data_IF_970621576850
#
_entry.id   IF_970621576850
#
_cell.length_a   1.000
_cell.length_b   1.000
_cell.length_c   1.000
_cell.angle_alpha   90.00
_cell.angle_beta   90.00
_cell.angle_gamma   90.00
#
_symmetry.space_group_name_H-M   'P 1'
#
loop_
_entity.id
_entity.type
_entity.pdbx_description
1 polymer ?
#
# COMPACT_ATOMS: atom_id res chain seq x y z
N UNK A 1 -11.24 17.75 -3.11
CA UNK A 1 -11.83 16.49 -2.81
C UNK A 1 -11.18 15.34 -3.84
N UNK A 2 -11.42 15.39 -4.90
CA UNK A 2 -10.33 14.67 -6.16
C UNK A 2 -8.80 14.19 -5.34
N UNK A 3 -8.19 15.41 -5.70
CA UNK A 3 -6.63 15.32 -5.34
C UNK A 3 -6.80 14.49 -3.94
N UNK A 4 -7.34 14.51 -2.99
CA UNK A 4 -6.93 13.80 -1.73
C UNK A 4 -8.26 12.38 -1.67
N UNK A 5 -8.03 12.13 -2.51
CA UNK A 5 -8.74 10.45 -3.34
C UNK A 5 -7.51 10.16 -3.51
N UNK A 6 -6.66 10.44 -4.65
CA UNK A 6 -5.66 9.95 -5.39
C UNK A 6 -4.19 10.06 -4.20
N UNK A 7 -4.17 11.27 -3.47
CA UNK A 7 -2.89 10.67 -2.40
C UNK A 7 -3.37 9.37 -1.18
N UNK A 8 -4.14 9.29 -1.00
CA UNK A 8 -4.75 8.68 -0.31
C UNK A 8 -4.40 7.06 -1.04
N UNK A 9 -4.82 7.23 -2.43
CA UNK A 9 -4.82 5.60 -3.41
C UNK A 9 -3.29 5.59 -3.30
N UNK A 10 -2.59 6.42 -3.69
CA UNK A 10 -1.06 6.56 -4.23
C UNK A 10 -0.17 5.89 -2.97
N UNK A 11 -0.54 6.40 -1.72
CA UNK A 11 0.23 6.53 -0.49
C UNK A 11 -0.11 4.90 -0.01
N UNK A 12 -1.58 4.84 0.15
CA UNK A 12 -1.36 2.60 0.23
C UNK A 12 -1.55 2.22 -0.92
N UNK A 13 -1.30 2.40 -2.22
CA UNK A 13 -0.11 1.67 -2.83
C UNK A 13 1.04 1.61 -2.59
N UNK A 14 1.95 2.47 -2.19
CA UNK A 14 3.22 2.31 -1.73
C UNK A 14 3.33 1.69 -0.69
N UNK A 15 2.30 1.45 0.00
CA UNK A 15 2.66 1.18 1.65
C UNK A 15 2.27 -0.80 1.16
N UNK A 16 0.88 -1.41 0.60
CA UNK A 16 0.81 -2.19 -0.13
C UNK A 16 2.04 -2.82 -0.73
N UNK A 17 2.66 -2.05 -2.17
CA UNK A 17 3.54 -2.70 -2.58
C UNK A 17 4.54 -3.41 -1.60
N UNK A 18 5.00 -2.56 -0.62
CA UNK A 18 6.11 -2.21 -0.17
C UNK A 18 6.15 -3.80 0.81
N UNK A 19 4.77 -4.24 1.05
CA UNK A 19 4.02 -5.41 2.35
C UNK A 19 4.31 -6.67 1.10
N UNK A 20 4.15 -6.52 -0.21
CA UNK A 20 3.84 -7.59 -1.07
C UNK A 20 4.98 -7.97 -1.55
N UNK A 21 6.40 -6.99 -1.56
CA UNK A 21 7.23 -7.47 -2.20
C UNK A 21 8.55 -7.73 -0.98
N UNK A 22 8.19 -7.09 0.00
CA UNK A 22 8.92 -7.18 1.26
C UNK A 22 8.61 -8.89 2.30
N UNK A 23 7.47 -8.82 2.84
CA UNK A 23 6.87 -9.88 3.28
C UNK A 23 6.00 -10.74 2.50
N UNK A 24 5.70 -11.10 1.46
CA UNK A 24 4.85 -12.14 0.89
C UNK A 24 6.26 -12.85 0.01
N UNK A 25 6.96 -11.62 -0.93
CA UNK A 25 7.79 -12.38 -1.29
C UNK A 25 8.72 -12.68 -0.41
N UNK A 26 9.51 -14.27 -0.35
CA UNK A 26 10.55 -14.81 0.29
C UNK A 26 11.59 -14.91 -0.48
N UNK A 27 12.99 -13.94 0.32
CA UNK A 27 14.19 -13.42 -0.34
C UNK A 27 14.68 -13.62 1.33
N UNK A 28 16.21 -13.20 0.84
CA UNK A 28 17.12 -13.18 2.33
C UNK A 28 17.15 -11.86 2.93
N UNK A 29 16.05 -10.86 2.70
CA UNK A 29 15.52 -9.68 3.08
C UNK A 29 14.03 -9.59 3.86
N UNK A 30 13.58 -10.98 3.90
CA UNK A 30 11.94 -10.83 4.94
C UNK A 30 12.13 -10.52 5.74
N UNK A 31 13.05 -10.72 6.47
CA UNK A 31 13.39 -10.16 8.18
C UNK A 31 13.72 -9.10 8.26
N UNK A 32 13.60 -8.12 7.39
CA UNK A 32 13.63 -6.54 7.14
C UNK A 32 12.18 -6.10 7.19
N UNK A 33 11.22 -6.67 6.61
CA UNK A 33 10.11 -6.40 5.98
C UNK A 33 9.50 -5.69 6.98
N UNK A 34 9.52 -5.36 8.44
CA UNK A 34 8.78 -4.56 9.28
C UNK A 34 9.37 -2.82 9.17
N UNK A 35 10.69 -3.28 9.10
CA UNK A 35 11.78 -1.97 8.84
C UNK A 35 10.91 -1.24 7.69
N UNK A 36 11.04 -1.69 6.46
CA UNK A 36 10.36 -0.90 5.33
C UNK A 36 9.29 -0.56 5.49
N UNK A 37 7.77 -1.91 6.06
CA UNK A 37 6.76 -1.33 5.95
C UNK A 37 6.78 0.30 6.48
N UNK A 38 7.25 -0.01 7.78
CA UNK A 38 7.54 1.05 8.61
C UNK A 38 8.08 2.37 8.06
N UNK A 39 8.84 2.10 7.45
CA UNK A 39 9.55 3.57 6.21
C UNK A 39 8.83 4.21 5.44
N UNK A 40 7.95 2.90 4.80
CA UNK A 40 6.90 3.38 3.50
C UNK A 40 5.58 3.95 3.85
N UNK A 41 5.12 3.61 5.18
CA UNK A 41 3.90 3.91 6.50
C UNK A 41 4.36 5.85 6.58
N UNK A 42 5.61 6.17 7.51
CA UNK A 42 6.58 7.65 7.58
C UNK A 42 6.53 7.91 6.68
N UNK A 43 7.07 7.68 5.24
CA UNK A 43 7.01 8.72 3.99
C UNK A 43 5.39 8.91 3.39
N UNK A 44 4.56 8.22 3.38
CA UNK A 44 3.12 8.15 3.26
C UNK A 44 2.78 9.12 4.36
N UNK A 45 2.99 9.41 5.69
CA UNK A 45 2.32 9.97 6.59
C UNK A 45 2.86 11.71 5.94
N UNK A 46 4.10 11.40 5.96
CA UNK A 46 4.67 13.09 5.24
C UNK A 46 4.44 13.45 4.38
N UNK A 47 3.58 12.73 3.06
CA UNK A 47 2.64 13.32 2.10
C UNK A 47 1.57 14.05 2.67
N UNK A 48 0.74 13.06 3.07
CA UNK A 48 -0.69 12.47 3.18
C UNK A 48 -1.23 13.67 3.85
N UNK A 49 0.19 14.12 5.51
CA UNK A 49 -1.16 14.30 6.78
C UNK A 49 -1.57 15.89 6.19
N UNK A 50 -0.73 16.63 5.78
CA UNK A 50 -0.81 18.60 4.99
C UNK A 50 -2.43 18.36 4.40
N UNK A 51 -2.95 17.19 3.28
CA UNK A 51 -3.91 17.61 2.59
C UNK A 51 -4.93 17.05 3.44
N UNK A 52 -4.39 15.52 3.71
CA UNK A 52 -5.93 15.19 4.03
C UNK A 52 -5.65 14.34 5.66
N UNK A 53 -5.28 14.41 6.36
CA UNK A 53 -4.60 13.70 8.00
C UNK A 53 -4.21 12.74 7.46
N UNK A 54 -3.54 11.93 6.10
CA UNK A 54 -3.22 10.39 6.32
C UNK A 54 -4.18 9.76 7.05
N UNK A 55 -5.18 9.77 5.98
CA UNK A 55 -5.62 7.74 6.22
C UNK A 55 -5.27 6.92 6.20
N UNK A 56 -4.89 6.70 4.85
CA UNK A 56 -4.02 5.73 4.30
C UNK A 56 -4.55 3.61 5.02
N UNK A 57 -5.49 3.98 5.64
CA UNK A 57 -6.25 3.17 6.46
C UNK A 57 -7.42 3.05 7.01
N UNK A 58 -8.29 2.58 6.28
CA UNK A 58 -9.86 2.84 6.19
C UNK A 58 -10.45 2.38 8.23
N UNK A 59 -9.51 1.66 9.29
CA UNK A 59 -10.04 1.59 10.47
C UNK A 59 -8.95 3.01 11.12
N UNK A 60 -8.10 3.35 10.64
CA UNK A 60 -6.96 4.54 11.08
C UNK A 60 -7.83 5.61 10.93
N UNK A 61 -8.63 5.45 10.23
CA UNK A 61 -10.00 6.87 10.05
C UNK A 61 -11.62 6.71 10.45
N UNK A 62 -11.73 5.49 10.70
CA UNK A 62 -13.14 4.99 10.95
C UNK A 62 -13.17 5.21 12.68
N UNK A 63 -11.85 4.85 13.18
CA UNK A 63 -12.16 5.42 15.02
C UNK A 63 -12.56 6.20 15.35
N UNK A 64 -11.44 6.81 14.81
CA UNK A 64 -11.46 8.61 15.34
C UNK A 64 -12.62 9.34 15.31
N UNK A 65 -13.71 8.62 13.77
CA UNK A 65 -14.74 9.63 13.45
C UNK A 65 -16.06 9.13 14.68
N UNK A 66 -15.88 7.75 15.03
CA UNK A 66 -16.86 7.06 15.90
C UNK A 66 -16.70 7.81 17.12
N UNK A 67 -15.26 7.97 17.95
CA UNK A 67 -15.50 8.57 18.96
C UNK A 67 -15.81 9.77 19.17
N UNK A 68 -15.48 10.81 18.00
CA UNK A 68 -16.20 11.94 17.84
C UNK A 68 -17.27 12.25 17.75
N UNK A 69 -17.73 11.19 16.93
CA UNK A 69 -19.50 11.12 16.71
C UNK A 69 -19.79 11.75 15.46
N UNK A 70 -18.40 12.22 15.03
CA UNK A 70 -18.67 13.39 13.95
C UNK A 70 -18.14 12.18 12.79
N UNK A 71 -19.19 12.10 11.23
CA UNK A 71 -18.58 12.05 9.87
C UNK A 71 -18.43 12.95 9.25
N UNK A 72 -17.26 13.21 8.24
CA UNK A 72 -16.96 14.14 7.53
C UNK A 72 -17.78 13.86 6.39
N UNK A 73 -18.61 14.09 5.13
CA UNK A 73 -19.40 13.87 4.18
C UNK A 73 -18.08 13.11 3.11
N UNK A 74 -17.35 13.89 3.41
CA UNK A 74 -16.42 13.42 2.56
C UNK A 74 -15.38 12.35 3.05
N UNK A 75 -15.71 11.34 3.91
CA UNK A 75 -15.18 9.98 4.55
C UNK A 75 -15.27 8.96 3.66
N UNK A 76 -15.87 8.60 2.44
CA UNK A 76 -15.41 7.76 2.08
C UNK A 76 -14.39 7.72 1.12
N UNK A 77 -13.73 9.37 1.21
CA UNK A 77 -12.41 8.98 0.47
C UNK A 77 -11.23 8.34 1.77
N UNK A 78 -11.22 7.91 2.55
CA UNK A 78 -10.52 6.92 3.38
C UNK A 78 -10.61 5.87 3.09
N UNK A 79 -12.00 5.19 2.45
CA UNK A 79 -12.45 3.81 2.11
C UNK A 79 -11.98 3.30 0.61
N UNK A 80 -12.43 4.72 -0.76
CA UNK A 80 -12.44 4.16 -1.89
C UNK A 80 -10.87 4.53 -2.12
N UNK A 81 -10.22 5.37 -1.62
CA UNK A 81 -8.64 5.90 -1.97
C UNK A 81 -7.87 4.33 -1.59
N UNK A 82 -7.58 3.87 -0.31
CA UNK A 82 -6.87 2.51 0.12
C UNK A 82 -7.26 1.93 -0.81
N UNK A 83 -8.58 1.49 -1.09
CA UNK A 83 -8.95 0.24 -1.91
C UNK A 83 -8.64 0.32 -3.59
N UNK A 84 -8.46 1.41 -3.51
CA UNK A 84 -8.39 2.03 -5.18
C UNK A 84 -6.50 1.51 -5.22
N UNK A 85 -5.69 1.83 -3.91
CA UNK A 85 -4.34 1.94 -4.16
C UNK A 85 -3.89 0.02 -3.59
N UNK A 86 -4.75 -0.67 -2.91
CA UNK A 86 -4.52 -2.08 -2.59
C UNK A 86 -4.55 -2.57 -4.01
N UNK A 87 -5.51 -2.34 -4.73
CA UNK A 87 -5.88 -2.96 -6.19
C UNK A 87 -4.95 -2.72 -6.88
N UNK A 88 -4.15 -1.62 -7.43
CA UNK A 88 -3.06 -1.21 -8.18
C UNK A 88 -1.89 -1.71 -7.57
N UNK A 89 -1.62 -1.95 -6.60
CA UNK A 89 -0.28 -2.67 -5.65
C UNK A 89 -0.46 -4.03 -6.47
N UNK A 90 -1.56 -4.85 -6.03
CA UNK A 90 -2.09 -6.05 -6.51
C UNK A 90 -1.63 -6.43 -7.80
N UNK A 91 -2.66 -5.18 -8.96
CA UNK A 91 -1.63 -5.34 -9.89
C UNK A 91 -0.45 -5.63 -10.38
N UNK A 92 -0.09 -4.74 -9.76
CA UNK A 92 2.01 -4.43 -10.33
C UNK A 92 2.08 -5.61 -9.82
N UNK A 93 2.36 -6.19 -8.59
CA UNK A 93 2.54 -7.34 -8.15
C UNK A 93 2.40 -8.69 -8.92
N UNK A 94 1.33 -8.90 -8.85
CA UNK A 94 0.22 -9.96 -10.50
C UNK A 94 1.36 -9.61 -11.27
N UNK A 95 1.43 -8.55 -12.38
CA UNK A 95 1.90 -8.26 -13.33
C UNK A 95 3.49 -8.85 -13.51
N UNK A 96 4.33 -8.40 -13.03
CA UNK A 96 5.45 -9.07 -11.96
C UNK A 96 6.10 -10.35 -12.26
N UNK A 97 5.21 -11.26 -11.30
CA UNK A 97 4.87 -12.46 -10.89
C UNK A 97 4.49 -12.98 -12.61
N UNK A 98 3.13 -12.62 -13.06
CA UNK A 98 3.66 -12.76 -14.45
C UNK A 98 4.60 -13.09 -15.93
N UNK A 99 5.79 -11.93 -15.55
CA UNK A 99 6.78 -11.88 -16.19
C UNK A 99 7.88 -12.85 -15.74
N UNK A 100 7.87 -13.56 -14.29
CA UNK A 100 8.77 -14.53 -13.74
C UNK A 100 9.87 -13.54 -13.48
N UNK A 101 9.82 -12.33 -12.60
CA UNK A 101 10.56 -11.02 -12.30
C UNK A 101 11.98 -11.40 -11.58
N UNK A 102 11.41 -12.70 -10.90
CA UNK A 102 13.03 -13.12 -10.21
C UNK A 102 13.79 -13.80 -10.83
N UNK A 103 13.89 -14.01 -12.37
CA UNK A 103 14.77 -15.15 -13.23
C UNK A 103 14.63 -14.13 -14.58
N UNK A 104 16.12 -14.47 -15.00
CA UNK A 104 16.85 -13.94 -16.13
C UNK A 104 16.05 -14.67 -17.50
N UNK A 105 16.20 -15.77 -17.40
CA UNK A 105 15.98 -17.18 -18.39
C UNK A 105 14.70 -17.97 -17.47
N UNK A 106 13.84 -18.25 -17.51
CA UNK A 106 12.98 -19.32 -16.96
C UNK A 106 13.59 -20.70 -17.56
N UNK A 107 13.41 -21.15 -16.50
CA UNK A 107 14.26 -22.84 -17.14
C UNK A 107 15.53 -23.56 -17.71
N UNK A 108 16.61 -22.07 -17.35
CA UNK A 108 17.85 -22.63 -17.56
C UNK A 108 18.23 -23.69 -15.98
N UNK A 109 17.88 -23.01 -14.87
CA UNK A 109 18.04 -24.19 -14.06
C UNK A 109 17.45 -24.94 -13.92
N UNK A 110 16.65 -25.43 -14.77
CA UNK A 110 15.69 -26.95 -14.98
C UNK A 110 16.68 -27.89 -14.62
N UNK A 111 17.72 -28.30 -14.34
CA UNK A 111 18.35 -29.23 -14.39
C UNK A 111 17.49 -30.67 -15.03
N UNK A 112 18.64 -31.35 -15.73
CA UNK A 112 17.98 -32.84 -16.68
C UNK A 112 17.27 -33.77 -15.51
#
# INVERSE_FOLDING_TARGET
RSRGLFLEAFGTCLLCTTVLFMAVEKHKATFMAPLAIGISLFIGHLVCVYYTGAGLNPARSFGPCIAARSFPNYHWIYWVGPMLGSFISFGIWQFLHFLDYETANPGQDADH
#
